data_IF_801832980717
#
_entry.id   IF_801832980717
#
_cell.length_a   1.000
_cell.length_b   1.000
_cell.length_c   1.000
_cell.angle_alpha   90.00
_cell.angle_beta   90.00
_cell.angle_gamma   90.00
#
_symmetry.space_group_name_H-M   'P 1'
#
loop_
_entity.id
_entity.type
_entity.pdbx_description
1 polymer ?
#
# COMPACT_ATOMS: atom_id res chain seq x y z
N UNK A 1 1.54 17.18 -4.56
CA UNK A 1 2.96 17.52 -3.95
C UNK A 1 3.59 15.98 -4.50
N UNK A 2 4.55 15.95 -4.69
CA UNK A 2 5.19 14.68 -5.26
C UNK A 2 5.81 14.17 -3.57
N UNK A 3 5.61 12.73 -3.23
CA UNK A 3 6.36 11.89 -1.89
C UNK A 3 8.41 12.26 -2.61
N UNK A 4 8.80 12.49 -1.53
CA UNK A 4 10.19 12.68 -1.26
C UNK A 4 11.11 10.88 -1.34
N UNK A 5 11.61 10.49 -2.21
CA UNK A 5 12.65 9.57 -2.52
C UNK A 5 13.03 8.61 -1.10
N UNK A 6 13.48 9.52 -0.04
CA UNK A 6 13.71 8.79 1.33
C UNK A 6 12.16 8.51 1.64
N UNK A 7 10.98 8.72 1.75
CA UNK A 7 9.99 8.37 1.94
C UNK A 7 9.69 6.90 1.06
N UNK A 8 9.83 7.43 0.05
CA UNK A 8 9.52 6.00 -0.92
C UNK A 8 10.18 4.82 -0.25
N UNK A 9 11.70 5.13 -0.39
CA UNK A 9 12.67 4.38 0.09
C UNK A 9 12.36 3.34 1.43
N UNK A 10 12.11 4.48 2.29
CA UNK A 10 11.60 3.81 4.01
C UNK A 10 10.59 2.35 3.50
N UNK A 11 9.56 2.94 3.03
CA UNK A 11 8.51 2.20 2.38
C UNK A 11 8.87 0.70 1.50
N UNK A 12 10.16 0.41 0.80
CA UNK A 12 10.48 -0.22 -0.39
C UNK A 12 11.15 -1.20 1.30
N UNK A 13 12.18 -0.56 1.94
CA UNK A 13 13.08 -1.04 2.66
C UNK A 13 12.41 -1.57 3.91
N UNK A 14 11.13 -1.49 4.49
CA UNK A 14 10.13 -2.66 5.04
C UNK A 14 9.79 -3.36 3.94
N UNK A 15 9.75 -3.09 2.85
CA UNK A 15 9.09 -4.32 2.00
C UNK A 15 7.53 -4.35 1.87
N UNK A 16 6.83 -2.94 2.05
CA UNK A 16 5.39 -2.85 2.29
C UNK A 16 5.02 -2.18 0.63
N UNK A 17 5.87 -1.66 -0.31
CA UNK A 17 5.66 -1.55 -2.07
C UNK A 17 6.78 -1.74 -2.26
N UNK A 18 6.67 -2.16 -3.67
CA UNK A 18 7.57 -2.83 -4.86
C UNK A 18 7.38 -2.27 -6.16
N UNK A 19 7.71 -2.34 -7.03
CA UNK A 19 7.50 -1.89 -8.36
C UNK A 19 7.96 -2.95 -9.29
N UNK A 20 6.78 -3.53 -9.84
CA UNK A 20 6.45 -4.96 -11.05
C UNK A 20 6.01 -4.48 -12.45
N UNK A 21 5.65 -5.08 -12.99
CA UNK A 21 4.91 -5.11 -14.07
C UNK A 21 4.01 -6.07 -14.21
N UNK A 22 2.53 -5.74 -14.38
CA UNK A 22 1.35 -6.55 -14.16
C UNK A 22 0.82 -6.86 -15.94
N UNK A 23 0.48 -7.96 -16.13
CA UNK A 23 -0.16 -8.50 -17.28
C UNK A 23 -1.73 -8.02 -17.09
N UNK A 24 -2.41 -7.02 -18.22
CA UNK A 24 -3.71 -6.88 -18.44
C UNK A 24 -3.91 -7.37 -19.38
N UNK A 25 -4.91 -8.12 -19.90
CA UNK A 25 -5.25 -8.33 -21.66
C UNK A 25 -4.06 -8.45 -22.65
N UNK A 26 -2.83 -9.61 -21.96
CA UNK A 26 -2.16 -9.94 -22.80
C UNK A 26 -0.38 -8.58 -22.77
N UNK A 27 -0.96 -7.50 -22.29
CA UNK A 27 -0.13 -5.88 -22.51
C UNK A 27 0.31 -6.63 -20.94
N UNK A 28 1.87 -6.05 -20.76
CA UNK A 28 2.16 -5.79 -19.29
C UNK A 28 2.68 -4.31 -19.20
N UNK A 29 2.07 -3.61 -17.94
CA UNK A 29 2.25 -2.40 -17.59
C UNK A 29 3.09 -2.22 -16.66
N UNK A 30 3.87 -0.95 -16.11
CA UNK A 30 4.50 -1.07 -14.89
C UNK A 30 3.45 -0.64 -13.80
N UNK A 31 3.95 -1.07 -12.38
CA UNK A 31 2.58 -0.78 -11.08
C UNK A 31 3.35 -0.56 -10.09
N UNK A 32 3.12 -0.59 -9.14
CA UNK A 32 3.43 -0.68 -7.78
C UNK A 32 2.73 -1.21 -7.11
N UNK A 33 3.03 -2.34 -6.24
CA UNK A 33 2.62 -3.73 -5.64
C UNK A 33 2.69 -2.89 -4.16
N UNK A 34 1.72 -3.22 -3.58
CA UNK A 34 1.39 -2.79 -1.90
C UNK A 34 0.84 -4.03 -1.69
N UNK A 35 2.04 -5.03 -0.46
CA UNK A 35 2.11 -5.94 0.41
C UNK A 35 0.69 -5.75 1.11
N UNK A 36 -0.39 -6.71 1.22
CA UNK A 36 -1.09 -6.94 2.52
C UNK A 36 -0.22 -8.09 3.53
N UNK A 37 -0.02 -7.45 4.43
CA UNK A 37 0.71 -8.47 6.15
C UNK A 37 -0.59 -8.51 6.76
N UNK A 38 -0.38 -9.58 7.64
CA UNK A 38 -0.92 -10.01 8.83
C UNK A 38 -0.28 -9.16 10.11
N UNK A 39 -0.85 -9.41 11.62
CA UNK A 39 -0.65 -9.16 12.55
C UNK A 39 1.23 -9.85 13.05
N UNK A 40 1.33 -11.01 12.27
CA UNK A 40 2.67 -11.31 12.49
C UNK A 40 3.90 -11.14 11.45
N UNK A 41 3.35 -9.92 10.46
CA UNK A 41 4.50 -9.57 9.19
C UNK A 41 4.61 -10.76 8.33
N UNK A 42 2.99 -12.01 8.39
CA UNK A 42 3.11 -12.60 6.87
C UNK A 42 2.75 -11.83 5.77
N UNK A 43 3.01 -12.11 4.95
CA UNK A 43 2.47 -11.64 3.73
C UNK A 43 1.07 -12.70 2.95
N UNK A 44 -0.08 -12.00 3.04
CA UNK A 44 -1.40 -12.66 2.82
C UNK A 44 -1.94 -11.97 2.00
N UNK A 45 -1.35 -11.29 1.23
CA UNK A 45 -2.27 -10.56 -0.02
C UNK A 45 -1.67 -9.46 -0.64
N UNK A 46 -1.56 -8.87 -1.82
CA UNK A 46 -1.33 -7.68 -2.37
C UNK A 46 -2.34 -6.80 -2.87
N UNK A 47 -2.28 -5.43 -3.26
CA UNK A 47 -2.72 -4.87 -4.54
C UNK A 47 -2.03 -4.11 -5.45
N UNK A 48 -2.09 -3.97 -6.69
CA UNK A 48 -1.56 -3.02 -7.53
C UNK A 48 -2.31 -1.88 -8.00
N UNK A 49 -1.43 -1.16 -8.23
CA UNK A 49 -1.68 0.24 -8.67
C UNK A 49 -0.52 0.81 -9.92
N UNK A 50 -1.54 0.76 -11.16
CA UNK A 50 -0.63 1.24 -12.24
C UNK A 50 -0.06 3.01 -12.53
N UNK A 51 1.07 3.05 -12.62
CA UNK A 51 1.59 4.31 -12.72
C UNK A 51 1.34 4.91 -14.21
N UNK A 52 0.94 4.54 -15.02
CA UNK A 52 0.83 5.12 -16.37
C UNK A 52 -1.14 5.28 -16.79
N UNK A 53 -0.88 6.67 -17.02
CA UNK A 53 -2.86 6.77 -17.32
C UNK A 53 -2.87 6.34 -18.99
N UNK A 54 -3.93 5.40 -18.93
CA UNK A 54 -4.61 4.88 -20.14
C UNK A 54 -6.02 4.96 -19.53
N UNK A 55 -6.71 5.58 -20.28
CA UNK A 55 -8.15 5.68 -20.42
C UNK A 55 -9.12 4.76 -21.13
N UNK A 56 -8.27 4.57 -22.44
CA UNK A 56 -9.09 3.56 -23.28
C UNK A 56 -8.92 2.60 -22.74
N UNK A 57 -7.87 1.65 -21.74
CA UNK A 57 -7.95 0.44 -21.30
C UNK A 57 -9.08 0.37 -19.56
N UNK A 58 -9.05 1.36 -19.07
CA UNK A 58 -9.40 1.54 -17.80
C UNK A 58 -10.27 2.68 -17.77
N UNK A 59 -10.87 3.40 -18.47
CA UNK A 59 -11.92 4.27 -19.09
C UNK A 59 -11.99 5.72 -17.65
N UNK A 60 -13.02 5.64 -16.95
CA UNK A 60 -13.10 6.89 -16.20
C UNK A 60 -12.15 6.22 -14.94
N UNK A 61 -11.77 5.78 -14.56
CA UNK A 61 -10.31 5.31 -13.79
C UNK A 61 -9.44 5.52 -14.18
N UNK A 62 -8.25 5.58 -15.22
CA UNK A 62 -7.62 5.92 -15.97
C UNK A 62 -6.52 4.68 -15.79
N UNK A 63 -6.45 4.29 -14.36
CA UNK A 63 -4.96 3.55 -14.65
C UNK A 63 -5.66 1.97 -13.58
N UNK A 64 -4.69 0.63 -14.11
CA UNK A 64 -4.65 -0.34 -13.16
C UNK A 64 -5.48 -0.29 -11.78
N UNK A 65 -6.51 -0.66 -11.28
CA UNK A 65 -6.64 -0.61 -9.43
C UNK A 65 -6.96 -2.63 -9.33
N UNK A 66 -6.05 -3.24 -9.10
CA UNK A 66 -6.93 -4.75 -8.80
C UNK A 66 -6.04 -4.82 -7.36
N UNK A 67 -6.86 -6.06 -6.59
CA UNK A 67 -6.32 -7.15 -5.61
C UNK A 67 -5.66 -8.67 -6.08
N UNK A 68 -4.86 -8.71 -5.62
CA UNK A 68 -3.80 -9.57 -6.21
C UNK A 68 -5.18 -10.77 -6.09
N UNK A 69 -5.34 -12.04 -6.94
CA UNK A 69 -6.23 -13.61 -6.31
C UNK A 69 -5.63 -13.79 -4.87
N UNK A 70 -6.75 -14.48 -4.17
CA UNK A 70 -6.22 -15.64 -2.71
C UNK A 70 -5.45 -14.37 -1.78
N UNK A 71 -5.61 -12.98 -1.82
CA UNK A 71 -5.68 -11.83 -0.60
C UNK A 71 -6.29 -12.27 -0.03
N UNK A 72 -5.91 -12.36 1.74
CA UNK A 72 -7.39 -12.83 2.52
C UNK A 72 -7.95 -11.27 2.80
N UNK A 73 -9.48 -11.76 2.90
CA UNK A 73 -9.91 -10.08 3.06
C UNK A 73 -10.17 -9.97 4.67
N UNK A 74 -10.36 -8.47 4.40
CA UNK A 74 -10.00 -7.59 6.26
C UNK A 74 -8.49 -7.40 6.41
N UNK A 75 -7.42 -7.62 5.06
CA UNK A 75 -5.64 -7.43 5.60
C UNK A 75 -5.65 -6.19 4.78
N UNK A 76 -4.97 -5.22 5.66
CA UNK A 76 -4.58 -4.28 4.69
C UNK A 76 -2.95 -3.75 4.90
N UNK A 77 -2.93 -2.68 3.91
CA UNK A 77 -0.97 -2.66 3.83
C UNK A 77 -0.49 -2.08 5.40
N UNK A 78 0.37 -2.52 6.05
CA UNK A 78 0.52 -1.74 7.42
C UNK A 78 2.00 -1.62 7.05
N UNK A 79 2.48 -0.13 7.63
CA UNK A 79 3.77 -0.06 7.72
C UNK A 79 4.16 0.35 9.71
N UNK A 80 5.10 -0.21 10.01
CA UNK A 80 5.51 -0.14 11.33
C UNK A 80 6.87 1.42 11.37
N UNK A 81 6.10 2.29 11.90
CA UNK A 81 7.46 3.90 12.28
C UNK A 81 7.89 3.67 13.59
N UNK A 82 9.39 3.64 13.64
CA UNK A 82 9.62 3.32 14.78
C UNK A 82 9.42 2.01 15.99
N UNK A 83 9.23 1.21 14.91
CA UNK A 83 8.67 0.04 15.86
C UNK A 83 9.48 -1.64 14.95
N UNK A 84 9.82 -2.26 15.88
CA UNK A 84 10.00 -3.28 15.31
C UNK A 84 9.07 -4.28 15.49
N UNK A 85 9.41 -5.74 14.49
CA UNK A 85 9.06 -6.45 14.36
C UNK A 85 7.65 -7.02 15.63
N UNK A 86 8.48 -7.15 16.44
CA UNK A 86 8.12 -7.90 17.99
C UNK A 86 7.34 -6.59 18.73
N UNK A 87 7.85 -5.51 18.58
CA UNK A 87 7.45 -4.24 19.37
C UNK A 87 5.70 -4.30 19.43
N UNK A 88 5.15 -4.35 20.71
CA UNK A 88 3.54 -3.72 20.90
C UNK A 88 3.78 -2.44 20.38
N UNK A 89 2.49 -2.27 19.72
CA UNK A 89 2.31 -0.80 19.04
C UNK A 89 1.37 -0.25 19.94
N UNK A 90 1.64 1.03 20.59
CA UNK A 90 1.09 2.01 21.20
C UNK A 90 0.19 2.90 20.63
N UNK A 91 -0.11 2.86 19.16
CA UNK A 91 -0.41 3.83 18.41
C UNK A 91 -0.83 3.09 16.80
N UNK A 92 -2.02 3.11 16.44
CA UNK A 92 -2.55 3.09 15.16
C UNK A 92 -2.95 3.84 14.56
N UNK A 93 -3.12 4.32 13.30
CA UNK A 93 -3.64 5.04 12.32
C UNK A 93 -4.06 4.34 11.40
N UNK A 94 -5.15 4.51 10.62
CA UNK A 94 -6.04 3.80 9.76
C UNK A 94 -6.43 5.09 8.89
N UNK A 95 -5.82 3.98 6.99
CA UNK A 95 -6.21 5.45 6.15
C UNK A 95 -6.64 4.82 4.81
N UNK A 96 -7.55 5.23 4.31
CA UNK A 96 -8.98 5.01 3.47
C UNK A 96 -7.79 3.74 2.04
N UNK A 97 -6.74 4.79 1.62
CA UNK A 97 -5.96 4.17 0.97
C UNK A 97 -4.09 4.72 1.24
N UNK A 98 -3.50 3.61 0.44
CA UNK A 98 -2.02 3.59 0.45
C UNK A 98 -1.32 5.07 0.22
N UNK A 99 -1.94 5.66 -0.55
CA UNK A 99 -1.30 6.84 -1.17
C UNK A 99 -1.47 8.03 0.33
N UNK A 100 -2.97 8.23 0.71
CA UNK A 100 -2.77 8.72 2.12
C UNK A 100 -1.73 8.50 3.22
N UNK A 101 -1.84 6.99 3.57
CA UNK A 101 -1.06 6.58 4.16
C UNK A 101 0.62 7.17 4.11
N UNK A 102 0.84 6.88 2.79
CA UNK A 102 2.25 7.43 2.62
C UNK A 102 2.22 8.95 2.32
N UNK A 103 1.36 9.79 2.23
CA UNK A 103 1.10 10.67 2.56
C UNK A 103 1.28 11.90 3.57
N UNK A 104 0.42 11.30 4.36
CA UNK A 104 0.63 11.43 6.08
C UNK A 104 1.88 10.98 6.70
N UNK A 105 2.35 10.07 6.58
CA UNK A 105 3.75 9.69 6.69
C UNK A 105 4.92 10.78 6.72
N UNK A 106 4.93 11.18 5.40
CA UNK A 106 5.91 12.31 4.84
C UNK A 106 5.68 13.73 5.22
N UNK A 107 4.85 13.72 6.05
CA UNK A 107 4.24 14.87 6.75
C UNK A 107 4.82 15.06 8.25
N UNK A 108 4.65 13.78 8.70
CA UNK A 108 4.83 13.68 9.94
C UNK A 108 5.81 12.92 10.29
N UNK A 109 6.42 11.97 9.77
CA UNK A 109 7.84 11.01 10.10
C UNK A 109 8.63 11.26 11.60
N UNK A 110 8.63 12.16 11.64
CA UNK A 110 9.39 12.58 12.54
C UNK A 110 8.22 12.70 14.24
N UNK A 111 7.28 12.22 14.11
CA UNK A 111 5.94 12.22 15.46
C UNK A 111 5.52 11.18 15.12
N UNK A 112 6.06 10.25 14.24
CA UNK A 112 5.26 9.06 13.97
C UNK A 112 6.22 7.25 14.68
N UNK A 113 7.30 7.80 15.77
CA UNK A 113 7.78 6.43 16.67
C UNK A 113 7.11 5.97 17.68
N UNK A 114 6.90 4.69 17.36
CA UNK A 114 6.17 3.51 18.22
C UNK A 114 4.75 3.56 17.55
N UNK A 115 5.01 4.13 15.98
CA UNK A 115 3.61 3.87 15.58
C UNK A 115 3.12 2.93 14.31
N UNK A 116 1.99 2.69 14.27
CA UNK A 116 1.27 1.33 12.98
C UNK A 116 0.50 2.11 12.48
N UNK A 117 1.15 2.50 10.96
CA UNK A 117 -0.27 2.96 10.13
C UNK A 117 -0.58 2.01 9.30
N UNK A 118 -1.77 2.03 9.39
CA UNK A 118 -2.74 0.52 8.35
C UNK A 118 -3.85 1.58 6.81
N UNK A 119 -3.48 1.89 6.37
CA UNK A 119 -4.15 1.68 4.64
C UNK A 119 -4.78 0.29 4.27
N UNK A 120 -5.98 1.02 4.10
CA UNK A 120 -7.12 0.08 3.69
C UNK A 120 -7.07 -0.20 2.35
N UNK A 121 -8.00 -1.18 1.60
CA UNK A 121 -8.10 -1.03 0.17
C UNK A 121 -9.79 -0.23 -0.15
N UNK A 122 -10.19 0.85 0.43
CA UNK A 122 -11.38 0.92 0.62
C UNK A 122 -12.63 0.04 0.98
N UNK A 123 -13.59 0.73 1.99
CA UNK A 123 -14.54 -0.60 2.60
C UNK A 123 -15.45 -1.03 1.29
N UNK A 124 -15.45 -2.22 0.94
CA UNK A 124 -15.72 -3.17 -0.28
C UNK A 124 -17.50 -3.35 0.35
N UNK A 125 -18.67 -2.44 0.00
CA UNK A 125 -19.47 -2.96 1.03
C UNK A 125 -20.04 -3.81 0.55
N UNK A 126 -20.54 -5.34 1.11
CA UNK A 126 -20.64 -6.64 1.67
C UNK A 126 -22.48 -6.51 0.39
N UNK A 127 -21.91 -6.10 -0.99
CA UNK A 127 -23.11 -6.91 -1.35
C UNK A 127 -23.45 -8.55 -1.51
#
# INVERSE_FOLDING_TARGET
RKLSQTTINDFLDQGVIYQANYKTDGVYEPVIVFKHNDMDSKNVGASVQGTRLDNKRYGKHGYVKKIIPNSKSNYGITFNSGLKANDTTHKMVFFEAPIDMMSYYELNKDKLDGTRLVAMNGLKERT
#
